data_IF_295619278040
#
_entry.id   IF_295619278040
#
_cell.length_a   1.000
_cell.length_b   1.000
_cell.length_c   1.000
_cell.angle_alpha   90.00
_cell.angle_beta   90.00
_cell.angle_gamma   90.00
#
_symmetry.space_group_name_H-M   'P 1'
#
loop_
_entity.id
_entity.type
_entity.pdbx_description
1 polymer ?
#
# COMPACT_ATOMS: atom_id res chain seq x y z
N UNK A 1 14.41 4.26 4.38
CA UNK A 1 12.89 5.04 3.63
C UNK A 1 11.81 3.71 3.44
N UNK A 2 10.57 4.35 4.04
CA UNK A 2 9.41 3.11 4.26
C UNK A 2 9.17 3.34 2.74
N UNK A 3 8.28 2.18 1.88
CA UNK A 3 7.89 2.10 1.04
C UNK A 3 6.35 3.01 1.13
N UNK A 4 6.20 3.45 -0.62
CA UNK A 4 4.87 4.20 -0.17
C UNK A 4 4.12 3.74 -1.74
N UNK A 5 2.80 3.58 -1.82
CA UNK A 5 2.47 3.37 -3.02
C UNK A 5 1.45 4.37 -3.64
N UNK A 6 1.96 4.45 -5.03
CA UNK A 6 1.12 5.89 -5.55
C UNK A 6 0.36 5.05 -6.46
N UNK A 7 -1.25 5.45 -6.18
CA UNK A 7 -2.16 4.75 -6.82
C UNK A 7 -2.89 5.53 -7.74
N UNK A 8 -2.73 4.60 -8.94
CA UNK A 8 -2.68 5.28 -10.39
C UNK A 8 -4.27 5.08 -10.60
N UNK A 9 -5.29 4.48 -10.46
CA UNK A 9 -6.36 3.94 -10.61
C UNK A 9 -7.26 3.56 -9.44
N UNK A 10 -8.84 3.97 -9.57
CA UNK A 10 -9.96 3.45 -8.49
C UNK A 10 -10.12 4.84 -7.62
N UNK A 11 -10.78 4.39 -6.33
CA UNK A 11 -11.04 4.74 -5.45
C UNK A 11 -10.33 6.01 -4.48
N UNK A 12 -9.09 5.69 -4.98
CA UNK A 12 -7.90 6.65 -4.14
C UNK A 12 -6.86 6.83 -5.18
N UNK A 13 -7.44 7.20 -6.27
CA UNK A 13 -6.94 7.56 -7.23
C UNK A 13 -5.68 8.65 -6.93
N UNK A 14 -4.39 8.85 -7.56
CA UNK A 14 -4.01 10.36 -7.12
C UNK A 14 -3.67 10.32 -5.53
N UNK A 15 -3.58 9.20 -4.95
CA UNK A 15 -3.00 9.32 -3.66
C UNK A 15 -1.74 8.50 -3.13
N UNK A 16 -1.02 9.32 -2.38
CA UNK A 16 0.09 8.40 -2.00
C UNK A 16 -0.25 7.94 -0.93
N UNK A 17 -0.09 6.23 -0.63
CA UNK A 17 -0.57 5.82 0.91
C UNK A 17 0.98 5.30 1.49
N UNK A 18 1.08 5.48 2.50
CA UNK A 18 2.41 4.70 3.16
C UNK A 18 1.89 3.35 3.93
N UNK A 19 2.73 2.39 3.32
CA UNK A 19 2.68 1.16 3.55
C UNK A 19 2.87 1.31 4.87
N UNK A 20 2.16 0.07 5.54
CA UNK A 20 2.42 -0.25 7.38
C UNK A 20 2.72 -2.29 7.41
N UNK A 21 3.62 -1.89 7.99
CA UNK A 21 4.84 -3.14 8.12
C UNK A 21 5.10 -3.79 7.13
N UNK A 22 5.19 -4.85 7.28
CA UNK A 22 6.00 -5.79 6.05
C UNK A 22 4.81 -5.91 5.34
N UNK A 23 4.72 -6.31 4.23
CA UNK A 23 3.91 -6.99 3.02
C UNK A 23 3.70 -8.80 3.38
N UNK A 24 2.54 -9.02 4.05
CA UNK A 24 2.14 -10.48 4.21
C UNK A 24 1.73 -11.54 2.77
N UNK A 25 2.51 -12.15 2.28
CA UNK A 25 2.45 -12.98 1.24
C UNK A 25 1.28 -14.00 1.92
N UNK A 26 0.69 -14.49 0.86
CA UNK A 26 -0.77 -15.84 0.74
C UNK A 26 -0.02 -16.87 0.75
N UNK A 27 -0.84 -18.04 1.85
CA UNK A 27 0.26 -19.39 1.75
C UNK A 27 0.41 -20.34 0.20
N UNK A 28 0.00 -19.75 -0.71
CA UNK A 28 0.05 -20.16 -2.17
C UNK A 28 0.99 -19.48 -3.32
N UNK A 29 1.60 -17.97 -2.63
CA UNK A 29 2.40 -17.27 -3.28
C UNK A 29 1.78 -16.25 -4.31
N UNK A 30 0.71 -16.92 -4.79
CA UNK A 30 -0.06 -15.78 -6.16
C UNK A 30 -0.25 -14.54 -5.67
N UNK A 31 -0.64 -13.80 -4.44
CA UNK A 31 -0.70 -12.50 -3.59
C UNK A 31 -0.45 -12.42 -2.31
N UNK A 32 0.31 -11.22 -3.10
CA UNK A 32 0.53 -10.58 -1.75
C UNK A 32 -0.49 -9.23 -0.41
N UNK A 33 -0.55 -9.34 0.74
CA UNK A 33 -1.42 -8.36 0.81
C UNK A 33 -0.60 -6.95 1.63
N UNK A 34 -0.42 -5.83 1.41
CA UNK A 34 -0.13 -4.38 1.23
C UNK A 34 -1.31 -3.99 2.77
N UNK A 35 -0.81 -4.04 3.72
CA UNK A 35 -1.29 -2.66 4.67
C UNK A 35 -0.88 -1.43 4.63
N UNK A 36 -1.91 -0.56 4.22
CA UNK A 36 -1.45 1.05 4.25
C UNK A 36 -2.62 1.79 4.84
N UNK A 37 -1.79 3.16 5.32
CA UNK A 37 -2.74 3.83 5.29
C UNK A 37 -2.49 5.26 4.59
N UNK A 38 -3.71 6.03 4.33
CA UNK A 38 -3.46 7.21 3.82
C UNK A 38 -2.54 8.13 4.12
N UNK A 39 -1.48 8.63 3.65
CA UNK A 39 -0.35 9.28 4.23
C UNK A 39 -1.63 10.73 4.20
N UNK A 40 -1.81 11.08 5.79
CA UNK A 40 -1.78 12.67 5.68
C UNK A 40 -0.53 13.41 5.77
N UNK A 41 -0.23 13.57 4.91
CA UNK A 41 1.38 14.79 5.04
C UNK A 41 0.72 16.03 5.29
N UNK A 42 0.83 16.26 6.67
CA UNK A 42 0.47 17.55 7.31
C UNK A 42 1.92 18.30 7.09
#
# INVERSE_FOLDING_TARGET
>A
AASRLHVLSGPWRDRILNVVGLPVPDTTGGRLEILCRLGGEK
#
